data_IF_467834006489
#
_entry.id   IF_467834006489
#
_cell.length_a   1.000
_cell.length_b   1.000
_cell.length_c   1.000
_cell.angle_alpha   90.00
_cell.angle_beta   90.00
_cell.angle_gamma   90.00
#
_symmetry.space_group_name_H-M   'P 1'
#
loop_
_entity.id
_entity.type
_entity.pdbx_description
1 polymer ?
#
# COMPACT_ATOMS: atom_id res chain seq x y z
N UNK A 1 17.65 -18.55 -6.68
CA UNK A 1 17.65 -17.57 -6.60
C UNK A 1 17.79 -17.44 -4.69
N UNK A 2 19.23 -17.20 -3.80
CA UNK A 2 18.65 -17.12 -2.81
C UNK A 2 17.90 -16.19 -1.99
N UNK A 3 17.59 -16.39 -0.71
CA UNK A 3 16.49 -14.97 -0.36
C UNK A 3 16.98 -13.47 -0.39
N UNK A 4 18.24 -13.92 -0.15
CA UNK A 4 19.22 -12.53 -0.32
C UNK A 4 18.67 -11.85 -1.20
N UNK A 5 19.02 -12.26 -2.48
CA UNK A 5 19.12 -11.47 -3.81
C UNK A 5 17.69 -11.10 -4.20
N UNK A 6 16.93 -12.86 -3.70
CA UNK A 6 15.42 -11.92 -4.28
C UNK A 6 14.81 -10.51 -3.18
N UNK A 7 15.52 -10.35 -2.01
CA UNK A 7 15.25 -9.51 -1.51
C UNK A 7 15.79 -8.12 -1.96
N UNK A 8 17.14 -8.32 -2.49
CA UNK A 8 17.65 -6.97 -3.02
C UNK A 8 16.99 -6.57 -4.60
N UNK A 9 16.94 -7.62 -5.53
CA UNK A 9 16.07 -6.94 -6.51
C UNK A 9 14.20 -6.56 -6.07
N UNK A 10 13.64 -7.10 -4.90
CA UNK A 10 12.92 -6.46 -4.53
C UNK A 10 12.56 -5.02 -4.13
N UNK A 11 13.99 -4.86 -3.16
CA UNK A 11 14.09 -3.55 -2.94
C UNK A 11 15.00 -2.74 -4.38
N UNK A 12 15.68 -3.03 -4.91
CA UNK A 12 15.92 -2.73 -6.67
C UNK A 12 15.20 -1.77 -7.65
N UNK A 13 14.14 -2.70 -7.43
CA UNK A 13 12.75 -2.77 -8.31
C UNK A 13 12.01 -1.44 -7.47
N UNK A 14 11.73 -1.60 -5.86
CA UNK A 14 10.84 -0.76 -5.54
C UNK A 14 11.74 0.77 -5.65
N UNK A 15 12.90 1.17 -5.46
CA UNK A 15 13.66 1.77 -5.48
C UNK A 15 13.41 2.58 -6.97
N UNK A 16 13.91 1.74 -7.77
CA UNK A 16 13.34 2.00 -9.39
C UNK A 16 11.83 2.64 -9.51
N UNK A 17 10.55 2.10 -9.38
CA UNK A 17 9.37 2.43 -9.15
C UNK A 17 9.53 3.70 -8.17
N UNK A 18 10.13 4.23 -7.06
CA UNK A 18 9.92 5.70 -6.57
C UNK A 18 10.12 6.55 -7.30
N UNK A 19 11.00 6.77 -8.31
CA UNK A 19 12.12 7.42 -8.67
C UNK A 19 10.31 8.31 -10.17
N UNK A 20 9.20 7.03 -10.36
CA UNK A 20 8.18 7.71 -11.37
C UNK A 20 7.08 8.07 -9.92
N UNK A 21 7.20 7.47 -8.75
CA UNK A 21 6.16 8.09 -8.05
C UNK A 21 6.40 9.10 -7.43
N UNK A 22 7.59 9.65 -7.17
CA UNK A 22 8.33 11.27 -6.89
C UNK A 22 7.36 11.84 -7.67
N UNK A 23 7.08 11.99 -8.91
CA UNK A 23 7.08 12.88 -9.96
C UNK A 23 5.28 12.74 -10.39
N UNK A 24 4.70 12.30 -9.78
CA UNK A 24 2.99 12.10 -9.83
C UNK A 24 2.76 13.53 -9.52
N UNK A 25 1.15 13.59 -10.13
CA UNK A 25 0.73 14.92 -9.58
C UNK A 25 -0.62 14.08 -8.68
N UNK A 26 -0.75 15.21 -8.02
CA UNK A 26 -2.17 14.77 -7.11
C UNK A 26 -3.12 14.19 -7.65
N UNK A 27 -3.35 14.61 -8.88
CA UNK A 27 -4.26 14.13 -9.77
C UNK A 27 -3.67 12.54 -10.01
N UNK A 28 -3.15 12.19 -10.18
CA UNK A 28 -2.71 10.69 -10.84
C UNK A 28 -2.66 10.10 -9.52
N UNK A 29 -2.42 10.77 -8.65
CA UNK A 29 -2.35 9.58 -7.10
C UNK A 29 -3.36 9.43 -6.81
N UNK A 30 -4.61 10.71 -6.58
CA UNK A 30 -6.04 10.36 -6.07
C UNK A 30 -6.76 9.50 -7.31
N UNK A 31 -6.65 9.64 -8.61
CA UNK A 31 -7.55 9.05 -9.48
C UNK A 31 -6.97 7.26 -9.16
N UNK A 32 -5.73 6.98 -8.85
CA UNK A 32 -5.07 5.89 -8.70
C UNK A 32 -5.93 4.69 -7.52
N UNK A 33 -5.82 5.58 -6.57
CA UNK A 33 -6.11 5.84 -4.95
C UNK A 33 -7.57 5.13 -5.83
N UNK A 34 -8.70 5.84 -6.53
CA UNK A 34 -10.42 5.59 -6.60
C UNK A 34 -10.66 4.74 -7.18
N UNK A 35 -9.54 4.22 -8.38
CA UNK A 35 -9.54 3.25 -8.54
C UNK A 35 -9.36 1.76 -7.96
N UNK A 36 -8.25 1.54 -7.21
CA UNK A 36 -7.92 0.82 -6.15
C UNK A 36 -8.87 0.48 -5.45
N UNK A 37 -9.91 1.79 -4.45
CA UNK A 37 -10.89 1.67 -3.89
C UNK A 37 -12.26 0.50 -4.85
N UNK A 38 -12.10 0.88 -6.13
CA UNK A 38 -13.35 0.28 -6.89
C UNK A 38 -12.89 -1.20 -7.25
N UNK A 39 -11.40 -1.25 -7.55
CA UNK A 39 -11.20 -2.72 -8.12
C UNK A 39 -11.23 -3.25 -6.57
N UNK A 40 -10.98 -3.47 -5.04
CA UNK A 40 -11.23 -3.89 -4.35
C UNK A 40 -12.99 -4.36 -4.10
N UNK A 41 -13.89 -3.32 -4.18
CA UNK A 41 -14.66 -3.71 -4.07
C UNK A 41 -15.57 -4.49 -5.65
N UNK A 42 -14.75 -4.54 -6.49
CA UNK A 42 -15.35 -5.43 -7.41
C UNK A 42 -14.62 -6.79 -7.69
N UNK A 43 -13.83 -7.32 -6.61
CA UNK A 43 -13.17 -8.26 -6.29
C UNK A 43 -14.07 -8.85 -4.39
N UNK A 44 -14.76 -8.79 -4.28
CA UNK A 44 -15.10 -9.51 -3.24
C UNK A 44 -15.21 -10.46 -2.97
N UNK A 45 -15.94 -11.32 -3.91
CA UNK A 45 -16.43 -12.64 -3.54
C UNK A 45 -14.82 -13.53 -3.97
N UNK A 46 -14.09 -12.89 -5.04
CA UNK A 46 -13.13 -13.51 -4.91
C UNK A 46 -11.46 -12.83 -3.63
N UNK A 47 -11.75 -12.34 -2.98
CA UNK A 47 -10.81 -11.46 -1.59
C UNK A 47 -12.10 -12.33 -0.45
N UNK A 48 -12.74 -12.57 -0.63
CA UNK A 48 -13.53 -13.83 0.77
C UNK A 48 -12.93 -15.28 0.18
N UNK A 49 -13.27 -15.25 -0.64
CA UNK A 49 -12.82 -16.79 -0.96
C UNK A 49 -10.99 -16.98 -0.93
N UNK A 50 -10.18 -15.85 -1.02
CA UNK A 50 -9.18 -16.09 -0.96
C UNK A 50 -8.64 -16.34 0.68
N UNK A 51 -9.46 -15.42 1.25
CA UNK A 51 -9.40 -14.98 2.92
C UNK A 51 -10.20 -16.71 3.49
N UNK A 52 -10.88 -16.70 2.86
CA UNK A 52 -11.15 -18.51 3.89
C UNK A 52 -10.17 -19.36 3.79
N UNK A 53 -9.26 -19.32 3.07
CA UNK A 53 -8.11 -20.36 3.05
C UNK A 53 -7.08 -19.75 4.51
N UNK A 54 -6.91 -18.68 4.60
CA UNK A 54 -6.47 -17.88 5.80
C UNK A 54 -6.94 -18.43 7.19
N UNK A 55 -8.67 -18.32 7.16
CA UNK A 55 -9.44 -18.65 7.92
C UNK A 55 -9.35 -20.52 8.57
N UNK A 56 -9.33 -20.83 7.31
CA UNK A 56 -9.27 -22.44 7.74
C UNK A 56 -7.86 -22.74 8.41
N UNK A 57 -6.94 -22.65 7.84
CA UNK A 57 -5.08 -22.49 8.34
C UNK A 57 -5.58 -22.20 9.83
N UNK A 58 -5.95 -21.04 10.06
CA UNK A 58 -5.84 -20.64 11.55
C UNK A 58 -6.71 -20.99 12.64
N UNK A 59 -7.63 -21.90 12.14
CA UNK A 59 -8.43 -22.56 12.85
C UNK A 59 -7.80 -23.79 13.29
N UNK A 60 -6.74 -24.67 11.98
CA UNK A 60 -6.25 -25.52 12.03
C UNK A 60 -5.45 -25.81 12.95
N UNK A 61 -4.62 -24.53 12.78
CA UNK A 61 -3.22 -23.90 13.43
C UNK A 61 -3.92 -23.80 15.32
N UNK A 62 -5.10 -23.65 15.76
CA UNK A 62 -5.67 -23.81 17.24
C UNK A 62 -5.94 -22.30 17.05
N UNK A 63 -5.43 -21.13 16.76
CA UNK A 63 -5.49 -19.42 16.78
C UNK A 63 -6.80 -19.51 17.79
N UNK A 64 -6.90 -18.19 19.29
CA UNK A 64 -7.74 -18.00 19.78
C UNK A 64 -8.92 -17.11 18.64
N UNK A 65 -9.74 -17.25 18.71
CA UNK A 65 -11.47 -17.01 18.23
C UNK A 65 -11.05 -15.07 17.86
N UNK A 66 -10.56 -14.77 19.02
CA UNK A 66 -9.98 -13.52 18.54
C UNK A 66 -9.50 -12.95 17.91
N UNK A 67 -8.39 -13.67 17.33
CA UNK A 67 -7.52 -13.81 15.87
C UNK A 67 -7.91 -13.95 15.23
N UNK A 68 -9.15 -15.42 14.79
CA UNK A 68 -9.57 -15.68 13.63
C UNK A 68 -10.03 -14.38 13.53
N UNK A 69 -11.12 -14.13 14.44
CA UNK A 69 -11.85 -12.62 13.83
C UNK A 69 -11.03 -11.44 13.10
N UNK A 70 -9.90 -11.33 13.55
CA UNK A 70 -8.81 -10.31 13.08
C UNK A 70 -9.00 -10.66 11.77
N UNK A 71 -8.68 -11.91 11.33
CA UNK A 71 -7.90 -12.07 9.88
C UNK A 71 -9.83 -12.08 8.83
N UNK A 72 -10.23 -12.31 10.06
CA UNK A 72 -11.91 -12.45 8.91
C UNK A 72 -11.90 -11.18 7.47
N UNK A 73 -12.17 -11.07 6.63
CA UNK A 73 -12.74 -10.36 5.53
C UNK A 73 -14.08 -11.04 5.06
N UNK A 74 -15.12 -10.00 5.22
CA UNK A 74 -16.31 -9.52 4.71
C UNK A 74 -16.98 -8.67 4.00
N UNK A 75 -17.86 -8.65 3.18
CA UNK A 75 -17.82 -7.49 2.80
C UNK A 75 -18.12 -6.16 3.14
N UNK A 76 -18.29 -5.62 4.54
CA UNK A 76 -18.26 -4.57 5.29
C UNK A 76 -16.76 -4.49 5.05
N UNK A 77 -16.07 -5.50 5.50
CA UNK A 77 -14.65 -4.95 6.15
C UNK A 77 -13.48 -4.49 4.78
N UNK A 78 -14.40 -5.15 3.54
CA UNK A 78 -13.51 -5.18 2.10
C UNK A 78 -14.66 -3.51 1.95
N UNK A 79 -15.57 -3.52 1.69
CA UNK A 79 -16.21 -1.85 1.89
C UNK A 79 -15.17 -0.63 2.53
N UNK A 80 -15.22 -1.40 3.77
CA UNK A 80 -13.89 0.10 4.62
C UNK A 80 -12.95 0.00 3.92
N UNK A 81 -12.28 -0.85 3.33
CA UNK A 81 -10.89 -0.69 2.95
C UNK A 81 -11.31 0.12 1.90
N UNK A 82 -12.59 0.21 1.36
CA UNK A 82 -12.37 1.02 -0.57
C UNK A 82 -12.24 2.61 0.45
N UNK A 83 -13.42 2.78 1.21
CA UNK A 83 -13.58 3.64 1.64
C UNK A 83 -12.53 4.71 2.77
N UNK A 84 -11.74 3.77 3.29
CA UNK A 84 -10.60 4.33 3.18
C UNK A 84 -9.38 4.72 2.31
N UNK A 85 -9.37 3.89 1.30
CA UNK A 85 -8.63 4.63 0.44
C UNK A 85 -9.22 6.11 -0.88
N UNK A 86 -10.48 5.93 -0.38
CA UNK A 86 -11.01 7.16 -1.09
C UNK A 86 -11.05 8.28 0.21
N UNK A 87 -10.66 7.93 1.46
CA UNK A 87 -10.76 9.01 2.68
C UNK A 87 -8.95 9.31 2.23
N UNK A 88 -8.18 8.97 2.18
CA UNK A 88 -6.63 8.42 1.79
C UNK A 88 -6.60 9.54 0.80
N UNK A 89 -7.42 9.27 -1.01
CA UNK A 89 -7.39 10.56 -1.81
C UNK A 89 -7.45 11.64 -1.80
N UNK A 90 -8.77 11.82 -0.83
CA UNK A 90 -9.51 13.11 -0.48
C UNK A 90 -8.27 14.25 0.49
N UNK A 91 -7.35 13.44 1.02
CA UNK A 91 -5.85 13.95 2.11
C UNK A 91 -5.81 15.25 0.80
N UNK A 92 -4.64 16.33 1.47
CA UNK A 92 -3.85 16.80 0.53
C UNK A 92 -2.84 16.28 0.34
N UNK A 93 -2.17 16.17 -0.58
CA UNK A 93 -1.11 15.92 -1.11
C UNK A 93 -0.10 16.54 -0.43
N UNK A 94 0.80 15.48 0.83
CA UNK A 94 1.88 15.94 1.11
C UNK A 94 3.86 16.71 0.46
N UNK A 95 3.42 16.28 -0.70
CA UNK A 95 4.55 16.41 -1.94
C UNK A 95 4.91 17.85 -2.19
N UNK A 96 5.94 18.54 -1.98
CA UNK A 96 5.99 19.57 -2.71
C UNK A 96 5.19 20.77 -1.71
N UNK A 97 4.89 20.39 -0.32
CA UNK A 97 4.24 21.52 0.19
C UNK A 97 5.38 22.05 1.21
N UNK A 98 5.54 23.18 1.07
CA UNK A 98 6.28 24.49 1.57
C UNK A 98 6.17 24.78 3.17
N UNK A 99 6.64 24.46 3.74
CA UNK A 99 6.86 24.84 5.58
C UNK A 99 6.99 25.60 6.18
N UNK A 100 8.24 26.22 5.48
CA UNK A 100 8.89 27.51 5.83
C UNK A 100 9.58 27.86 4.67
N UNK A 101 10.16 29.30 4.59
CA UNK A 101 10.39 30.01 3.69
C UNK A 101 11.38 31.39 4.63
N UNK A 102 12.34 31.49 4.65
CA UNK A 102 12.78 33.00 5.31
C UNK A 102 14.20 33.08 4.05
N UNK A 103 14.65 34.49 4.25
CA UNK A 103 15.58 35.00 3.92
C UNK A 103 16.88 35.19 4.66
N UNK A 104 17.80 35.51 4.42
CA UNK A 104 19.05 35.28 5.10
C UNK A 104 19.88 36.64 4.78
N UNK A 105 20.74 37.25 5.40
CA UNK A 105 21.35 38.46 5.48
C UNK A 105 22.01 38.70 4.15
N UNK A 106 22.09 37.79 3.50
CA UNK A 106 22.93 37.06 1.97
C UNK A 106 22.12 37.97 0.80
N UNK A 107 20.77 37.66 1.54
CA UNK A 107 19.78 37.73 0.20
C UNK A 107 19.50 36.11 -0.54
N UNK A 108 19.87 35.17 -0.47
CA UNK A 108 19.98 33.61 -0.20
C UNK A 108 18.19 33.45 0.20
N UNK A 109 17.33 33.34 -0.49
CA UNK A 109 15.67 32.48 0.19
C UNK A 109 16.10 30.88 0.31
N UNK A 110 15.67 30.84 1.49
CA UNK A 110 15.61 29.03 1.87
C UNK A 110 14.39 28.67 2.12
N UNK A 111 14.14 27.72 1.60
CA UNK A 111 12.78 27.14 1.03
C UNK A 111 12.74 25.66 2.29
N UNK A 112 11.92 25.61 3.05
CA UNK A 112 12.19 23.76 3.52
C UNK A 112 10.82 23.35 2.95
N UNK A 113 10.79 22.05 2.05
CA UNK A 113 9.67 21.61 0.98
C UNK A 113 9.74 19.89 1.86
N UNK A 114 8.60 19.24 1.52
CA UNK A 114 8.25 18.47 2.25
C UNK A 114 8.49 17.34 0.80
N UNK A 115 9.52 16.17 0.64
CA UNK A 115 9.62 15.49 -0.50
C UNK A 115 9.09 13.65 -0.12
N UNK A 116 9.17 12.62 -0.82
CA UNK A 116 8.87 11.84 -0.53
C UNK A 116 10.50 11.32 0.18
N UNK A 117 10.06 10.19 0.86
CA UNK A 117 11.24 9.06 0.98
C UNK A 117 11.93 8.30 0.71
N UNK A 118 11.22 7.90 -0.13
CA UNK A 118 11.30 6.79 -1.69
C UNK A 118 10.75 5.45 -1.49
N UNK A 119 11.46 4.25 -0.99
CA UNK A 119 10.92 3.48 -0.23
C UNK A 119 10.83 3.12 1.00
N UNK A 120 9.30 2.45 1.25
CA UNK A 120 8.96 2.52 2.87
C UNK A 120 8.96 1.16 3.06
N UNK A 121 10.07 -0.12 3.89
CA UNK A 121 9.31 -1.38 4.29
C UNK A 121 8.32 -1.10 5.21
N UNK A 122 7.13 -1.64 5.35
CA UNK A 122 6.20 -1.93 6.78
C UNK A 122 5.95 -3.47 7.31
N UNK A 123 6.32 -3.94 7.97
CA UNK A 123 6.25 -5.08 8.82
C UNK A 123 5.14 -4.82 10.00
N UNK A 124 3.83 -5.76 9.51
CA UNK A 124 2.61 -5.53 10.17
C UNK A 124 2.23 -6.92 11.02
N UNK A 125 0.86 -7.07 11.75
CA UNK A 125 0.56 -8.18 11.76
C UNK A 125 -0.52 -8.58 10.99
N UNK A 126 -0.98 -9.92 11.39
CA UNK A 126 -2.30 -10.52 10.29
C UNK A 126 -3.53 -9.86 10.43
N UNK A 127 -3.17 -8.55 9.88
CA UNK A 127 -4.82 -7.99 9.19
C UNK A 127 -4.63 -7.39 8.39
N UNK A 128 -5.33 -7.92 7.23
CA UNK A 128 -5.36 -7.72 5.79
C UNK A 128 -5.72 -6.60 5.15
N UNK A 129 -6.65 -5.76 6.24
CA UNK A 129 -6.91 -4.20 5.68
C UNK A 129 -5.52 -3.32 6.11
N UNK A 130 -4.55 -3.81 6.85
CA UNK A 130 -3.01 -3.00 6.71
C UNK A 130 -2.61 -3.05 5.25
N UNK A 131 -2.75 -4.07 4.48
CA UNK A 131 -2.34 -4.07 3.24
C UNK A 131 -3.08 -2.83 1.97
N UNK A 132 -4.09 -2.46 2.09
CA UNK A 132 -5.01 -1.58 1.43
C UNK A 132 -4.35 0.06 2.13
N UNK A 133 -4.86 0.12 3.36
CA UNK A 133 -4.11 1.05 4.36
C UNK A 133 -2.58 1.70 3.99
N UNK A 134 -1.65 0.81 4.41
CA UNK A 134 0.10 1.07 4.34
C UNK A 134 0.12 1.43 2.85
N UNK A 135 -0.89 0.55 2.06
CA UNK A 135 -0.15 1.42 0.80
C UNK A 135 -0.84 2.15 -0.17
N UNK A 136 -2.26 2.24 0.16
CA UNK A 136 -2.86 3.90 -0.01
C UNK A 136 -2.02 5.29 0.54
N UNK A 137 -1.90 4.96 1.73
CA UNK A 137 -1.09 6.75 2.56
C UNK A 137 0.63 6.34 1.79
N UNK A 138 0.94 4.76 1.47
CA UNK A 138 2.85 5.66 0.84
C UNK A 138 2.12 5.93 -0.57
N UNK A 139 1.56 5.59 -1.70
CA UNK A 139 1.45 5.56 -2.67
C UNK A 139 0.86 7.50 -3.13
N UNK A 140 -0.08 7.78 -1.59
CA UNK A 140 -0.24 8.96 -1.46
C UNK A 140 0.85 10.23 -1.77
N UNK A 141 1.68 9.82 -0.64
CA UNK A 141 3.01 10.49 -0.74
C UNK A 141 4.18 10.31 -1.10
N UNK A 142 3.89 9.39 -2.14
CA UNK A 142 4.63 9.52 -4.11
C UNK A 142 6.11 8.40 -3.15
N UNK A 143 5.44 7.85 -2.30
CA UNK A 143 6.64 6.42 -1.74
C UNK A 143 6.12 5.21 -2.78
N UNK A 144 7.38 4.51 -2.75
CA UNK A 144 6.89 2.57 -2.91
C UNK A 144 7.06 1.93 -1.61
N UNK A 145 5.91 1.13 -1.66
CA UNK A 145 5.94 0.41 -0.52
C UNK A 145 6.08 -1.24 -0.64
N UNK A 146 7.65 -1.80 0.12
CA UNK A 146 7.44 -3.17 0.40
C UNK A 146 6.43 -3.83 1.79
N UNK A 147 5.73 -4.64 1.50
CA UNK A 147 4.75 -4.71 2.79
C UNK A 147 4.98 -6.64 3.14
N UNK A 148 5.04 -6.31 4.41
CA UNK A 148 5.07 -8.11 4.93
C UNK A 148 4.45 -7.90 5.76
N UNK A 149 3.18 -8.47 5.69
CA UNK A 149 2.07 -9.19 6.85
C UNK A 149 2.96 -10.50 7.33
N UNK A 150 1.58 -10.42 8.53
CA UNK A 150 1.84 -12.04 9.19
C UNK A 150 1.70 -13.69 8.15
N UNK A 151 2.10 -14.08 8.63
CA UNK A 151 1.63 -15.48 7.33
C UNK A 151 0.43 -15.91 7.65
N UNK A 152 -0.18 -15.68 8.73
CA UNK A 152 -1.46 -16.08 8.85
C UNK A 152 -2.69 -15.57 7.81
N UNK A 153 -2.54 -14.34 7.32
CA UNK A 153 -3.13 -13.89 6.61
C UNK A 153 -2.75 -13.65 4.92
N UNK A 154 -1.54 -14.97 5.04
CA UNK A 154 -0.80 -14.49 3.53
C UNK A 154 -1.46 -14.63 2.19
N UNK A 155 -2.62 -15.30 2.50
CA UNK A 155 -3.71 -15.32 1.06
C UNK A 155 -4.53 -14.29 0.85
N UNK A 156 -4.88 -13.38 1.75
CA UNK A 156 -5.84 -12.26 1.50
C UNK A 156 -4.91 -11.31 1.41
N UNK A 157 -3.39 -10.83 1.92
CA UNK A 157 -2.86 -9.78 1.60
C UNK A 157 -2.11 -10.15 0.29
N UNK A 158 -1.61 -11.28 -0.51
CA UNK A 158 -1.33 -11.30 -1.66
C UNK A 158 -2.66 -10.94 -2.59
N UNK A 159 -3.53 -11.06 -2.62
CA UNK A 159 -4.70 -11.16 -3.17
C UNK A 159 -4.99 -9.67 -3.68
N UNK A 160 -4.85 -8.94 -2.16
CA UNK A 160 -5.31 -7.27 -1.92
C UNK A 160 -3.91 -6.74 -2.73
N UNK A 161 -2.16 -7.48 -2.53
CA UNK A 161 -1.64 -6.40 -3.45
C UNK A 161 -1.76 -6.96 -4.57
N UNK A 162 -2.01 -7.90 -5.08
CA UNK A 162 -2.15 -8.43 -6.86
C UNK A 162 -3.72 -7.48 -7.47
N UNK A 163 -4.61 -7.22 -6.68
CA UNK A 163 -5.77 -6.55 -6.84
C UNK A 163 -5.26 -4.51 -7.01
N UNK A 164 -4.47 -4.34 -6.40
CA UNK A 164 -3.72 -2.70 -6.21
C UNK A 164 -2.53 -2.80 -7.51
N UNK A 165 -1.51 -4.10 -7.42
CA UNK A 165 -0.79 -3.90 -8.17
C UNK A 165 -1.32 -3.61 -9.91
N UNK A 166 -2.81 -4.32 -9.99
CA UNK A 166 -3.31 -4.44 -11.19
C UNK A 166 -3.88 -2.84 -11.69
N UNK A 167 -3.93 -2.46 -10.43
CA UNK A 167 -4.52 -0.71 -11.24
C UNK A 167 -3.37 0.28 -11.40
N UNK A 168 -2.22 0.09 -10.96
CA UNK A 168 -1.01 0.70 -11.54
C UNK A 168 -0.37 0.43 -12.18
N UNK A 169 -0.61 -0.72 -12.95
CA UNK A 169 -0.26 -1.42 -14.95
C UNK A 169 -1.62 -0.67 -15.80
N UNK A 170 -2.60 -1.02 -15.36
CA UNK A 170 -3.83 -0.47 -16.04
C UNK A 170 -3.16 1.51 -16.07
N UNK A 171 -2.72 1.95 -15.01
CA UNK A 171 -2.25 3.42 -15.78
C UNK A 171 -1.32 3.71 -15.79
N UNK A 172 -0.72 2.57 -16.53
CA UNK A 172 0.71 2.68 -16.87
C UNK A 172 2.00 2.85 -15.88
N UNK A 173 1.61 2.29 -14.85
CA UNK A 173 2.97 3.02 -13.13
C UNK A 173 3.21 1.59 -13.57
N UNK A 174 4.64 1.80 -12.97
CA UNK A 174 5.45 0.94 -12.13
C UNK A 174 4.81 -0.23 -11.03
N UNK A 175 4.58 -1.58 -11.34
CA UNK A 175 3.70 -2.53 -10.45
C UNK A 175 4.54 -2.81 -9.18
N UNK A 176 5.94 -2.60 -9.61
CA UNK A 176 6.63 -2.65 -8.07
C UNK A 176 6.67 -1.54 -7.40
N UNK A 177 6.21 -0.43 -7.48
CA UNK A 177 5.79 0.49 -6.69
C UNK A 177 4.78 -0.07 -5.31
N UNK A 178 4.52 -1.21 -5.80
CA UNK A 178 3.26 -1.70 -4.54
C UNK A 178 4.36 -3.31 -4.97
N UNK A 179 4.64 -3.82 -3.45
CA UNK A 179 5.02 -4.85 -3.21
C UNK A 179 4.76 -6.06 -1.96
N UNK A 180 4.47 -6.45 -1.90
CA UNK A 180 4.08 -7.98 -0.85
C UNK A 180 4.97 -8.84 -0.94
N UNK A 181 5.36 -9.33 0.07
CA UNK A 181 6.40 -10.23 0.81
C UNK A 181 5.74 -11.58 0.97
N UNK A 182 6.11 -12.80 0.79
CA UNK A 182 5.45 -14.24 1.60
C UNK A 182 6.53 -13.98 2.60
#
# INVERSE_FOLDING_TARGET
MNVTEQMLNVAEDAKSASRTLAKLSSAVKNELLLNMAQALLNATEDLIEENEKDLIAAREAGLAPAMVDRLALDAQRIRGMADGLCEVADLPDPVGEVTGMWRRPNDLQIVRMRIPLGVIGIVYESRPNVTADAAGLCLKSGNAVILRGGKEAIYSNLAIGRILQSQLERMRLPATALQVIE
#
